data_IF_759957297179
#
_entry.id   IF_759957297179
#
_cell.length_a   1.000
_cell.length_b   1.000
_cell.length_c   1.000
_cell.angle_alpha   90.00
_cell.angle_beta   90.00
_cell.angle_gamma   90.00
#
_symmetry.space_group_name_H-M   'P 1'
#
loop_
_entity.id
_entity.type
_entity.pdbx_description
1 polymer ?
#
# COMPACT_ATOMS: atom_id res chain seq x y z
N UNK A 1 -19.54 14.41 18.68
CA UNK A 1 -20.95 14.31 17.91
C UNK A 1 -21.03 12.78 17.68
N UNK A 2 -22.37 12.70 18.53
CA UNK A 2 -23.11 10.99 18.37
C UNK A 2 -24.41 11.60 17.51
N UNK A 3 -24.01 10.68 16.60
CA UNK A 3 -25.49 10.24 15.86
C UNK A 3 -25.80 8.78 15.63
N UNK A 4 -27.20 8.68 15.94
CA UNK A 4 -27.72 7.21 15.72
C UNK A 4 -28.61 6.70 14.26
N UNK A 5 -28.49 7.98 13.73
CA UNK A 5 -28.61 8.11 12.11
C UNK A 5 -27.50 8.91 11.04
N UNK A 6 -27.98 8.69 9.82
CA UNK A 6 -26.92 8.85 9.06
C UNK A 6 -26.38 10.13 8.66
N UNK A 7 -25.10 10.59 8.96
CA UNK A 7 -24.33 11.59 9.71
C UNK A 7 -23.68 12.20 8.47
N UNK A 8 -24.15 13.49 7.47
CA UNK A 8 -23.35 14.28 6.34
C UNK A 8 -22.42 15.13 7.13
N UNK A 9 -21.35 15.45 6.93
CA UNK A 9 -21.04 16.68 7.02
C UNK A 9 -20.37 17.27 5.78
N UNK A 10 -21.01 18.27 5.60
CA UNK A 10 -20.58 19.22 4.21
C UNK A 10 -20.16 20.55 4.51
N UNK A 11 -19.07 21.31 4.24
CA UNK A 11 -18.55 22.19 3.76
C UNK A 11 -18.01 22.82 5.54
N UNK A 12 -17.86 21.98 6.08
CA UNK A 12 -17.26 22.07 6.92
C UNK A 12 -15.91 21.85 7.96
N UNK A 13 -15.44 23.07 9.01
CA UNK A 13 -14.53 22.84 9.62
C UNK A 13 -14.53 22.51 11.05
N UNK A 14 -14.57 21.37 11.30
CA UNK A 14 -14.80 20.76 13.07
C UNK A 14 -13.68 20.06 13.64
N UNK A 15 -13.52 20.76 15.04
CA UNK A 15 -12.50 20.44 15.89
C UNK A 15 -13.29 19.58 17.17
N UNK A 16 -13.84 18.59 16.76
CA UNK A 16 -14.50 17.62 17.46
C UNK A 16 -13.74 16.33 18.46
N UNK A 17 -13.95 16.32 19.72
CA UNK A 17 -13.07 15.29 20.69
C UNK A 17 -13.66 14.21 20.09
N UNK A 18 -14.82 13.64 19.60
CA UNK A 18 -15.14 12.59 19.16
C UNK A 18 -16.63 12.64 17.97
N UNK A 19 -15.71 12.01 17.37
CA UNK A 19 -16.78 11.83 15.93
C UNK A 19 -17.23 10.21 15.83
N UNK A 20 -18.54 9.69 16.00
CA UNK A 20 -19.32 8.33 16.09
C UNK A 20 -20.37 8.58 15.53
N UNK A 21 -20.62 7.85 14.09
CA UNK A 21 -22.06 7.48 13.58
C UNK A 21 -21.89 6.33 13.75
N UNK A 22 -23.32 5.88 14.41
CA UNK A 22 -23.45 4.24 14.63
C UNK A 22 -24.45 3.93 13.10
N UNK A 23 -24.72 4.73 11.95
CA UNK A 23 -25.07 4.23 10.57
C UNK A 23 -23.85 4.91 9.41
N UNK A 24 -23.89 5.04 8.61
CA UNK A 24 -23.48 6.11 7.11
C UNK A 24 -22.61 7.03 7.59
N UNK A 25 -21.98 8.09 7.43
CA UNK A 25 -20.71 8.92 7.55
C UNK A 25 -20.36 9.25 6.44
N UNK A 26 -21.00 10.50 5.55
CA UNK A 26 -20.43 10.99 4.52
C UNK A 26 -19.70 12.41 5.15
N UNK A 27 -18.35 12.66 4.19
CA UNK A 27 -17.63 13.89 4.78
C UNK A 27 -17.41 14.41 3.51
N UNK A 28 -17.77 15.49 3.31
CA UNK A 28 -17.45 16.18 1.83
C UNK A 28 -16.94 17.50 1.73
N UNK A 29 -15.91 17.84 1.32
CA UNK A 29 -15.41 19.05 1.53
C UNK A 29 -14.97 20.29 2.58
N UNK A 30 -14.53 18.98 3.56
CA UNK A 30 -14.34 19.59 5.16
C UNK A 30 -13.11 18.87 5.44
N UNK A 31 -12.86 19.63 6.76
CA UNK A 31 -11.34 19.39 7.90
C UNK A 31 -11.73 18.86 8.98
N UNK A 32 -11.88 17.99 8.85
CA UNK A 32 -11.92 17.02 10.43
C UNK A 32 -10.64 16.75 11.31
N UNK A 33 -10.87 16.84 12.23
CA UNK A 33 -9.18 16.61 13.20
C UNK A 33 -10.08 16.21 14.72
N UNK A 34 -9.90 15.56 15.08
CA UNK A 34 -10.16 14.90 16.15
C UNK A 34 -8.87 13.68 16.82
N UNK A 35 -9.61 13.33 18.55
CA UNK A 35 -8.82 11.80 18.89
C UNK A 35 -9.22 10.43 18.14
N UNK A 36 -10.87 10.46 18.38
CA UNK A 36 -11.12 9.40 17.57
C UNK A 36 -12.12 9.40 16.37
N UNK A 37 -12.45 8.98 15.44
CA UNK A 37 -13.09 9.14 14.56
C UNK A 37 -13.66 7.45 14.12
N UNK A 38 -15.13 7.05 14.64
CA UNK A 38 -15.98 5.80 14.44
C UNK A 38 -16.98 6.06 13.24
N UNK A 39 -17.00 5.19 12.28
CA UNK A 39 -18.17 4.74 11.63
C UNK A 39 -18.56 3.16 12.31
N UNK A 40 -19.98 3.08 12.11
CA UNK A 40 -20.04 1.61 12.47
C UNK A 40 -20.47 1.22 11.10
N UNK A 41 -21.07 1.37 10.06
CA UNK A 41 -21.30 0.98 8.98
C UNK A 41 -20.44 1.86 7.73
N UNK A 42 -20.91 2.62 6.84
CA UNK A 42 -19.74 2.93 5.85
C UNK A 42 -19.52 4.33 6.20
N UNK A 43 -18.32 4.62 5.19
CA UNK A 43 -17.22 6.12 5.20
C UNK A 43 -17.37 6.53 3.81
N UNK A 44 -17.84 7.67 3.55
CA UNK A 44 -17.61 8.13 2.33
C UNK A 44 -16.97 9.64 2.67
N UNK A 45 -15.46 9.26 2.21
CA UNK A 45 -14.85 10.61 2.23
C UNK A 45 -14.57 11.10 1.08
N UNK A 46 -14.62 12.70 0.76
CA UNK A 46 -14.49 13.39 -1.18
C UNK A 46 -14.17 14.56 -0.80
N UNK A 47 -12.75 15.15 -1.12
CA UNK A 47 -12.80 16.36 -1.30
C UNK A 47 -12.54 16.90 0.16
N UNK A 48 -11.85 15.86 0.93
CA UNK A 48 -11.93 15.95 2.28
C UNK A 48 -10.45 16.29 3.15
N UNK A 49 -9.81 16.63 4.49
CA UNK A 49 -9.04 16.12 5.11
C UNK A 49 -9.73 15.59 6.53
N UNK A 50 -9.12 14.27 7.15
CA UNK A 50 -9.16 13.56 8.00
C UNK A 50 -8.02 13.49 8.83
N UNK A 51 -7.96 13.81 9.62
CA UNK A 51 -6.79 14.14 11.12
C UNK A 51 -7.15 13.05 12.19
N UNK A 52 -6.94 11.98 12.45
CA UNK A 52 -7.17 11.78 14.01
C UNK A 52 -6.21 10.43 14.38
N UNK A 53 -5.59 10.34 15.67
CA UNK A 53 -4.75 9.41 16.38
C UNK A 53 -5.73 7.61 15.80
N UNK A 54 -7.00 7.80 15.82
CA UNK A 54 -7.37 6.36 15.65
C UNK A 54 -8.87 6.62 14.33
N UNK A 55 -8.70 6.09 13.63
CA UNK A 55 -9.74 5.87 12.62
C UNK A 55 -10.14 4.42 12.28
N UNK A 56 -11.22 4.10 12.62
CA UNK A 56 -12.19 2.91 12.72
C UNK A 56 -12.99 3.15 12.18
N UNK A 57 -13.26 2.20 10.98
CA UNK A 57 -14.89 1.90 10.56
C UNK A 57 -14.77 0.02 10.36
N UNK A 58 -16.21 -0.10 10.41
CA UNK A 58 -16.09 -1.65 10.38
C UNK A 58 -16.98 -1.68 8.77
N UNK A 59 -17.46 -0.80 8.07
CA UNK A 59 -18.06 -1.84 7.01
C UNK A 59 -16.94 -0.83 5.79
N UNK A 60 -17.99 -0.26 4.43
CA UNK A 60 -17.14 -0.12 3.42
C UNK A 60 -16.45 1.31 3.73
N UNK A 61 -15.24 1.43 3.03
CA UNK A 61 -14.57 3.07 3.28
C UNK A 61 -14.61 3.22 1.67
N UNK A 62 -15.07 4.26 1.18
CA UNK A 62 -14.63 4.77 0.14
C UNK A 62 -14.27 6.48 -0.13
N UNK A 63 -13.02 6.18 -0.28
CA UNK A 63 -12.08 7.83 -0.26
C UNK A 63 -11.86 7.99 -1.74
N UNK A 64 -12.24 9.51 -1.85
CA UNK A 64 -11.81 9.93 -3.29
C UNK A 64 -11.06 11.72 -2.83
N UNK A 65 -10.08 11.66 -3.68
CA UNK A 65 -9.39 13.17 -3.66
C UNK A 65 -9.36 13.55 -2.04
N UNK A 66 -8.85 12.94 -0.92
CA UNK A 66 -8.88 13.22 0.05
C UNK A 66 -7.75 12.43 0.62
N UNK A 67 -7.24 13.21 2.19
CA UNK A 67 -5.94 12.97 2.87
C UNK A 67 -6.84 12.62 4.31
N UNK A 68 -6.31 11.17 4.41
CA UNK A 68 -6.48 10.53 5.84
C UNK A 68 -4.97 9.99 6.76
N UNK A 69 -5.07 11.08 7.66
CA UNK A 69 -4.14 11.07 8.44
C UNK A 69 -4.27 10.17 9.69
N UNK A 70 -3.71 9.17 10.07
CA UNK A 70 -3.86 8.47 11.60
C UNK A 70 -2.57 7.41 11.18
N UNK A 71 -1.65 7.44 12.96
CA UNK A 71 -1.15 6.29 13.08
C UNK A 71 -2.06 5.05 13.43
N UNK A 72 -3.07 4.83 13.96
CA UNK A 72 -4.15 3.60 14.07
C UNK A 72 -4.99 3.93 12.82
N UNK A 73 -4.95 2.67 11.55
CA UNK A 73 -6.11 3.13 10.50
C UNK A 73 -6.73 1.38 10.30
N UNK A 74 -7.75 1.03 10.85
CA UNK A 74 -9.01 -0.15 11.08
C UNK A 74 -9.50 -0.17 9.70
N UNK A 75 -10.21 -1.01 8.86
CA UNK A 75 -11.56 -1.84 8.43
C UNK A 75 -11.57 -2.50 8.53
N UNK A 76 -12.94 -2.83 8.79
CA UNK A 76 -13.56 -4.27 8.58
C UNK A 76 -13.58 -4.38 6.85
N UNK A 77 -14.30 -4.24 6.58
CA UNK A 77 -14.46 -4.36 5.14
C UNK A 77 -13.71 -3.37 3.57
N UNK A 78 -14.17 -3.65 2.68
CA UNK A 78 -13.98 -3.19 1.48
C UNK A 78 -13.31 -1.51 1.08
N UNK A 79 -12.17 -1.40 1.84
CA UNK A 79 -11.78 0.14 1.74
C UNK A 79 -11.52 0.31 -0.17
N UNK A 80 -11.81 1.32 -0.78
CA UNK A 80 -12.15 1.36 -1.71
C UNK A 80 -11.38 3.64 -1.74
N UNK A 81 -9.93 3.15 -2.58
CA UNK A 81 -9.17 4.86 -2.41
C UNK A 81 -8.91 5.30 -3.55
N UNK A 82 -8.78 6.14 -3.90
CA UNK A 82 -8.93 6.77 -5.24
C UNK A 82 -8.43 8.13 -5.17
N UNK A 83 -7.03 8.89 -5.83
CA UNK A 83 -6.56 9.68 -5.19
C UNK A 83 -6.37 10.64 -4.05
N UNK A 84 -5.88 9.11 -3.42
CA UNK A 84 -5.57 9.39 -1.75
C UNK A 84 -4.23 9.59 -1.34
N UNK A 85 -4.11 10.32 -0.11
CA UNK A 85 -2.61 10.25 0.45
C UNK A 85 -3.18 9.62 2.15
N UNK A 86 -2.69 8.58 2.59
CA UNK A 86 -2.62 8.24 3.48
C UNK A 86 -1.58 7.44 4.11
N UNK A 87 -1.06 8.54 4.91
CA UNK A 87 -0.03 8.09 6.21
C UNK A 87 -0.29 7.49 7.00
N UNK A 88 0.16 6.64 7.53
CA UNK A 88 -0.54 5.74 8.51
C UNK A 88 0.38 5.15 9.36
N UNK A 89 0.71 4.79 10.59
CA UNK A 89 1.50 3.95 11.51
C UNK A 89 1.33 3.01 11.11
N UNK A 90 0.36 2.16 11.25
CA UNK A 90 -0.78 0.64 11.10
C UNK A 90 -1.82 0.76 9.99
N UNK A 91 -1.71 -0.28 9.07
CA UNK A 91 -3.17 -0.51 8.50
C UNK A 91 -3.09 -1.73 8.38
N UNK A 92 -4.67 -2.68 8.92
CA UNK A 92 -4.92 -3.60 8.57
C UNK A 92 -5.97 -3.48 8.31
N UNK A 93 -6.27 -3.53 6.55
CA UNK A 93 -7.78 -3.88 6.28
C UNK A 93 -7.84 -5.52 6.80
N UNK A 94 -9.09 -5.34 6.79
CA UNK A 94 -9.26 -7.47 7.15
C UNK A 94 -10.03 -7.74 5.83
N UNK A 95 -10.89 -6.81 4.77
CA UNK A 95 -11.00 -6.99 3.14
C UNK A 95 -10.38 -6.50 2.17
N UNK A 96 -11.27 -6.69 1.19
CA UNK A 96 -10.77 -6.66 -0.39
C UNK A 96 -10.41 -4.87 -0.16
N UNK A 97 -9.03 -4.98 -0.03
CA UNK A 97 -8.42 -2.89 -0.34
C UNK A 97 -8.11 -3.06 -2.14
N UNK A 98 -9.12 -2.34 -2.76
CA UNK A 98 -8.63 -1.20 -4.03
C UNK A 98 -7.91 -0.18 -3.77
N UNK A 99 -7.03 0.58 -4.34
CA UNK A 99 -6.36 1.50 -4.46
C UNK A 99 -5.82 1.65 -5.42
N UNK A 100 -6.13 3.24 -6.20
CA UNK A 100 -5.65 3.45 -7.14
C UNK A 100 -5.53 5.22 -7.31
N UNK A 101 -4.10 5.18 -7.92
CA UNK A 101 -3.68 6.44 -7.79
C UNK A 101 -3.19 7.18 -6.59
N UNK A 102 -2.92 6.24 -5.82
CA UNK A 102 -2.98 6.90 -4.51
C UNK A 102 -1.61 6.79 -3.66
N UNK A 103 -0.97 7.33 -2.44
CA UNK A 103 0.41 7.12 -1.63
C UNK A 103 -0.06 6.45 -0.65
N UNK A 104 0.31 5.16 -0.10
CA UNK A 104 0.28 4.76 1.26
C UNK A 104 1.75 4.86 1.69
N UNK A 105 1.76 5.14 3.03
CA UNK A 105 3.11 5.21 4.04
C UNK A 105 2.34 4.26 4.86
N UNK A 106 3.42 3.44 5.73
CA UNK A 106 3.14 3.10 6.68
C UNK A 106 4.29 2.52 7.46
N UNK A 107 4.13 2.34 9.13
CA UNK A 107 5.34 1.73 9.97
C UNK A 107 5.06 -0.29 9.31
N UNK A 108 4.07 -0.46 9.76
CA UNK A 108 3.23 -1.68 9.12
C UNK A 108 2.17 -1.60 8.60
N UNK A 109 1.91 -2.63 7.38
CA UNK A 109 0.90 -3.13 6.58
C UNK A 109 0.66 -4.46 6.03
N UNK A 110 -0.76 -4.60 7.22
CA UNK A 110 -0.98 -6.05 6.90
C UNK A 110 -2.60 -6.24 6.75
N UNK A 111 -2.19 -7.42 5.56
CA UNK A 111 -3.82 -7.81 4.53
C UNK A 111 -3.71 -8.82 4.68
N UNK A 112 -5.29 -9.37 4.96
CA UNK A 112 -5.72 -10.42 4.92
C UNK A 112 -6.72 -10.90 3.63
N UNK A 113 -7.26 -10.30 2.62
CA UNK A 113 -7.54 -10.63 1.35
C UNK A 113 -7.06 -9.88 0.30
N UNK A 114 -7.22 -9.77 -0.56
CA UNK A 114 -6.54 -9.59 -2.06
C UNK A 114 -6.74 -8.47 -2.34
N UNK A 115 -5.77 -7.67 -3.05
CA UNK A 115 -5.27 -6.58 -2.98
C UNK A 115 -4.97 -5.84 -4.61
N UNK A 116 -5.44 -5.37 -4.65
CA UNK A 116 -4.89 -4.33 -6.38
C UNK A 116 -5.00 -2.94 -6.21
N UNK A 117 -3.42 -2.83 -6.63
CA UNK A 117 -2.84 -1.60 -6.60
C UNK A 117 -2.66 -0.96 -7.58
N UNK A 118 -3.30 -0.27 -8.86
CA UNK A 118 -2.97 0.39 -9.91
C UNK A 118 -2.62 1.82 -9.76
N UNK A 119 -1.26 2.14 -10.43
CA UNK A 119 -0.71 2.96 -10.28
C UNK A 119 -0.33 4.24 -8.81
N UNK A 120 -0.09 3.25 -7.72
CA UNK A 120 0.04 3.46 -6.77
C UNK A 120 1.30 3.66 -6.15
N UNK A 121 2.16 4.42 -5.12
CA UNK A 121 2.91 4.51 -4.31
C UNK A 121 2.95 4.01 -3.01
N UNK A 122 4.05 2.54 -2.58
CA UNK A 122 3.29 2.05 -1.51
C UNK A 122 4.76 2.26 -0.43
N UNK A 123 5.00 2.70 0.92
CA UNK A 123 5.85 2.63 1.39
C UNK A 123 5.95 2.33 2.80
N UNK A 124 6.27 1.17 2.95
CA UNK A 124 6.42 0.20 4.46
C UNK A 124 7.70 -0.46 5.01
N UNK A 125 8.25 0.37 5.69
CA UNK A 125 9.45 -0.91 6.32
C UNK A 125 8.86 -2.12 6.38
N UNK A 126 7.97 -2.85 7.37
CA UNK A 126 7.05 -4.25 6.81
C UNK A 126 6.06 -4.27 6.10
N UNK A 127 5.42 -4.85 5.29
CA UNK A 127 4.51 -5.36 4.72
C UNK A 127 4.12 -7.22 4.34
N UNK A 128 3.16 -7.54 4.73
CA UNK A 128 2.32 -8.62 4.94
C UNK A 128 1.16 -8.86 4.32
N UNK A 129 1.16 -9.90 3.38
CA UNK A 129 -0.29 -10.67 2.98
C UNK A 129 -0.64 -11.55 2.81
N UNK A 130 -1.92 -11.59 3.43
CA UNK A 130 -2.22 -13.45 3.44
C UNK A 130 -3.23 -14.10 2.00
N UNK A 131 -3.22 -12.91 1.43
CA UNK A 131 -4.03 -13.60 -0.22
C UNK A 131 -3.15 -12.70 -1.19
N UNK A 132 -3.78 -13.26 -2.44
CA UNK A 132 -3.24 -12.06 -3.90
C UNK A 132 -2.63 -10.72 -4.00
N UNK A 133 -1.81 -10.46 -4.26
CA UNK A 133 -1.47 -9.14 -4.49
C UNK A 133 -1.10 -8.89 -6.07
N UNK A 134 -1.90 -7.68 -6.47
CA UNK A 134 -1.71 -7.35 -7.59
C UNK A 134 -1.12 -5.90 -8.25
N UNK A 135 -0.09 -5.98 -8.23
CA UNK A 135 0.73 -4.68 -8.48
C UNK A 135 0.51 -3.94 -10.18
N UNK A 136 0.30 -3.26 -10.29
CA UNK A 136 0.41 -2.44 -11.71
C UNK A 136 1.08 -1.45 -11.95
N UNK A 137 1.30 -0.67 -12.53
CA UNK A 137 2.16 0.38 -12.69
C UNK A 137 2.77 1.36 -11.37
N UNK A 138 3.15 0.42 -10.71
CA UNK A 138 3.43 0.48 -9.12
C UNK A 138 4.84 0.71 -8.62
N UNK A 139 4.93 1.68 -7.46
CA UNK A 139 6.35 1.54 -6.73
C UNK A 139 5.71 1.26 -5.81
N UNK A 140 6.61 0.00 -4.76
CA UNK A 140 7.15 -0.61 -4.19
C UNK A 140 8.66 -0.15 -3.11
N UNK A 141 8.21 0.37 -1.97
CA UNK A 141 9.86 0.34 -1.34
C UNK A 141 8.85 -0.34 0.24
N UNK A 142 10.06 -1.39 0.33
CA UNK A 142 10.19 -2.10 2.30
C UNK A 142 11.32 -2.60 2.75
N UNK A 143 11.55 -2.63 4.29
CA UNK A 143 12.52 -3.33 4.77
C UNK A 143 11.94 -5.18 4.15
N UNK A 144 11.21 -5.70 4.80
CA UNK A 144 10.59 -6.31 4.95
C UNK A 144 8.84 -7.00 4.06
N UNK A 145 9.04 -7.71 2.73
CA UNK A 145 7.86 -8.17 2.35
C UNK A 145 7.95 -9.89 2.85
N UNK A 146 5.94 -9.91 2.96
CA UNK A 146 6.12 -11.48 2.73
C UNK A 146 4.51 -11.43 2.07
N UNK A 147 4.28 -12.27 1.26
CA UNK A 147 2.91 -12.96 1.23
C UNK A 147 3.05 -14.05 0.87
N UNK A 148 1.84 -14.47 1.54
CA UNK A 148 1.34 -15.74 1.59
C UNK A 148 0.50 -16.26 0.51
N UNK A 149 -0.03 -15.90 -0.55
CA UNK A 149 -0.45 -16.02 -1.51
C UNK A 149 0.53 -15.82 -2.71
N UNK A 150 -0.64 -14.99 -4.42
CA UNK A 150 0.29 -15.03 -5.40
C UNK A 150 0.23 -13.72 -5.32
N UNK A 151 1.30 -13.17 -6.06
CA UNK A 151 2.32 -11.76 -6.39
C UNK A 151 2.42 -11.99 -7.67
N UNK A 152 1.53 -10.87 -8.48
CA UNK A 152 1.42 -10.36 -9.70
C UNK A 152 1.88 -8.95 -9.97
N UNK A 153 2.90 -8.71 -10.57
CA UNK A 153 3.26 -7.48 -10.37
C UNK A 153 3.62 -7.76 -12.33
N UNK A 154 3.22 -5.80 -12.77
CA UNK A 154 3.74 -5.66 -14.28
C UNK A 154 4.13 -4.27 -14.31
N UNK A 155 4.87 -3.89 -14.89
CA UNK A 155 4.69 -2.38 -15.15
C UNK A 155 5.44 -1.75 -14.06
N UNK A 156 6.40 -2.32 -12.62
CA UNK A 156 6.67 -1.72 -11.66
C UNK A 156 7.97 -1.83 -11.01
N UNK A 157 7.95 -0.75 -10.23
CA UNK A 157 9.19 -0.83 -9.69
C UNK A 157 8.97 -1.17 -7.91
N UNK A 158 10.12 -2.47 -7.53
CA UNK A 158 9.42 -2.99 -6.35
C UNK A 158 11.29 -3.00 -5.76
N UNK A 159 11.54 -2.31 -4.60
CA UNK A 159 12.66 -2.28 -3.86
C UNK A 159 12.13 -3.01 -2.35
N UNK A 160 12.32 -3.81 -2.53
CA UNK A 160 12.89 -4.56 -0.73
C UNK A 160 13.70 -5.32 -0.20
N UNK A 161 14.94 -5.41 1.32
CA UNK A 161 15.68 -5.88 1.19
C UNK A 161 15.47 -7.27 1.80
N UNK A 162 14.49 -8.28 2.36
CA UNK A 162 13.96 -9.02 1.84
C UNK A 162 12.84 -9.44 1.84
N UNK A 163 12.43 -10.40 0.57
CA UNK A 163 10.98 -11.00 0.34
C UNK A 163 10.89 -12.84 0.48
N UNK A 164 9.70 -12.73 0.74
CA UNK A 164 9.37 -13.86 1.04
C UNK A 164 7.88 -14.32 0.21
N UNK A 165 7.61 -15.13 -0.48
CA UNK A 165 6.73 -15.85 -1.70
C UNK A 165 6.44 -17.26 -0.40
N UNK A 166 5.33 -17.22 -0.32
CA UNK A 166 5.20 -18.91 -0.17
C UNK A 166 4.38 -19.65 -1.51
N UNK A 167 3.35 -18.86 -2.07
CA UNK A 167 2.91 -19.45 -3.60
C UNK A 167 3.68 -18.79 -4.31
N UNK A 168 3.21 -18.40 -5.72
CA UNK A 168 3.53 -18.09 -7.39
C UNK A 168 3.70 -16.76 -7.74
N UNK A 169 4.71 -16.49 -7.97
CA UNK A 169 4.69 -15.17 -8.59
C UNK A 169 5.47 -14.70 -10.16
N UNK A 170 4.65 -13.83 -10.47
CA UNK A 170 4.63 -13.28 -11.66
C UNK A 170 5.00 -11.84 -11.90
N UNK A 171 6.26 -11.47 -12.68
CA UNK A 171 6.92 -10.17 -12.76
C UNK A 171 7.33 -10.10 -13.81
N UNK A 172 6.74 -8.60 -14.62
CA UNK A 172 6.53 -8.41 -15.99
C UNK A 172 6.55 -7.21 -16.10
N UNK A 173 7.99 -6.82 -17.08
CA UNK A 173 8.09 -5.35 -17.62
C UNK A 173 8.66 -4.38 -16.09
N UNK A 174 9.21 -5.34 -15.81
CA UNK A 174 9.17 -4.63 -14.20
C UNK A 174 10.92 -4.43 -13.47
N UNK A 175 11.03 -3.68 -12.56
CA UNK A 175 12.27 -3.54 -11.68
C UNK A 175 12.11 -4.32 -10.39
N UNK A 176 12.98 -4.93 -10.23
CA UNK A 176 13.33 -5.92 -9.01
C UNK A 176 14.57 -5.31 -8.26
N UNK A 177 14.84 -4.78 -7.16
CA UNK A 177 15.97 -4.56 -6.25
C UNK A 177 15.82 -4.60 -5.06
N UNK A 178 16.39 -6.32 -4.71
CA UNK A 178 15.91 -7.00 -3.93
C UNK A 178 17.65 -7.79 -2.85
N UNK A 179 17.76 -7.34 -1.42
CA UNK A 179 18.96 -8.08 -1.16
C UNK A 179 18.46 -9.69 -1.10
N UNK A 180 17.46 -10.14 -0.65
CA UNK A 180 16.73 -11.80 -0.58
C UNK A 180 15.81 -11.68 -1.08
N UNK A 181 15.46 -12.59 -1.71
CA UNK A 181 14.41 -13.36 -2.42
C UNK A 181 14.30 -14.68 -2.29
N UNK A 182 12.97 -15.27 -1.39
CA UNK A 182 12.58 -16.32 -0.90
C UNK A 182 11.60 -16.74 -1.52
N UNK A 183 11.24 -17.91 -2.71
CA UNK A 183 9.91 -18.23 -3.25
C UNK A 183 10.00 -19.91 -2.37
N UNK A 184 8.43 -20.48 -2.44
CA UNK A 184 8.24 -21.98 -2.54
C UNK A 184 7.53 -22.51 -3.43
N UNK A 185 6.92 -21.51 -4.11
CA UNK A 185 6.38 -21.96 -5.48
C UNK A 185 7.08 -21.93 -6.68
N UNK A 186 6.40 -21.53 -7.89
CA UNK A 186 6.75 -21.09 -9.07
C UNK A 186 6.98 -19.71 -9.09
N UNK A 187 8.20 -18.99 -9.53
CA UNK A 187 9.08 -17.75 -9.97
C UNK A 187 8.62 -17.40 -11.52
N UNK A 188 8.11 -16.60 -12.08
CA UNK A 188 8.25 -16.36 -13.32
C UNK A 188 8.58 -14.80 -13.68
N UNK A 189 9.38 -14.74 -14.57
CA UNK A 189 9.74 -13.19 -15.12
C UNK A 189 10.05 -12.98 -16.28
N UNK A 190 9.24 -11.99 -16.66
CA UNK A 190 9.44 -12.02 -18.22
C UNK A 190 9.84 -10.06 -18.85
N UNK A 191 10.50 -9.92 -19.09
CA UNK A 191 11.27 -8.30 -19.44
C UNK A 191 11.24 -7.64 -18.02
N UNK A 192 12.10 -7.98 -17.20
CA UNK A 192 12.37 -7.73 -16.21
C UNK A 192 13.60 -7.71 -15.83
N UNK A 193 14.13 -6.55 -15.29
CA UNK A 193 16.03 -5.75 -14.38
C UNK A 193 15.35 -6.63 -12.74
N UNK A 194 16.16 -7.52 -12.58
CA UNK A 194 16.79 -8.01 -11.67
C UNK A 194 18.27 -7.61 -11.04
N UNK A 195 18.03 -6.62 -9.92
CA UNK A 195 19.08 -6.68 -8.96
C UNK A 195 18.79 -7.13 -7.72
N UNK A 196 19.28 -8.76 -7.62
CA UNK A 196 19.42 -9.31 -6.87
C UNK A 196 20.75 -9.36 -6.14
N UNK A 197 20.66 -9.94 -4.74
CA UNK A 197 22.09 -10.75 -4.07
C UNK A 197 22.08 -11.88 -4.00
N UNK A 198 20.57 -12.56 -3.22
CA UNK A 198 20.78 -14.29 -3.19
C UNK A 198 19.08 -14.48 -3.40
N UNK A 199 18.79 -15.31 -4.25
CA UNK A 199 17.46 -16.18 -4.47
C UNK A 199 17.17 -17.88 -4.55
N UNK A 200 16.48 -18.00 -3.70
CA UNK A 200 15.72 -19.39 -3.47
C UNK A 200 14.62 -19.93 -3.89
N UNK A 201 14.39 -20.68 -5.02
CA UNK A 201 13.25 -21.03 -4.32
C UNK A 201 13.07 -22.68 -4.57
N UNK A 202 12.08 -22.86 -4.05
CA UNK A 202 12.07 -24.95 -3.58
C UNK A 202 11.48 -25.40 -4.85
N UNK A 203 10.27 -24.92 -6.00
CA UNK A 203 10.43 -25.21 -7.00
C UNK A 203 10.51 -24.57 -8.56
N UNK A 204 10.41 -24.66 -9.77
CA UNK A 204 10.83 -24.49 -11.23
C UNK A 204 10.83 -22.76 -11.07
N UNK A 205 12.17 -22.29 -11.82
CA UNK A 205 12.53 -20.80 -12.21
C UNK A 205 12.09 -20.61 -13.61
N UNK A 206 11.64 -20.21 -13.79
CA UNK A 206 11.29 -19.72 -15.96
C UNK A 206 11.67 -18.41 -15.70
N UNK A 207 12.68 -17.98 -16.65
CA UNK A 207 12.94 -17.16 -17.21
C UNK A 207 13.20 -16.50 -19.08
N UNK A 208 12.18 -15.23 -19.11
CA UNK A 208 12.23 -15.74 -20.90
C UNK A 208 12.26 -13.96 -20.97
N UNK A 209 13.36 -13.79 -22.00
CA UNK A 209 14.08 -12.78 -22.85
C UNK A 209 14.82 -11.76 -21.77
N UNK A 210 16.01 -11.25 -22.30
CA UNK A 210 16.76 -10.69 -21.22
C UNK A 210 16.62 -10.20 -19.84
N UNK A 211 17.20 -10.96 -19.34
CA UNK A 211 17.86 -11.25 -18.20
C UNK A 211 19.36 -11.00 -17.73
N UNK A 212 19.74 -9.36 -17.46
CA UNK A 212 20.31 -8.32 -16.61
C UNK A 212 20.73 -8.83 -15.22
N UNK A 213 21.83 -9.97 -15.16
CA UNK A 213 22.14 -10.26 -13.92
C UNK A 213 22.92 -9.09 -13.33
N UNK A 214 23.08 -8.31 -12.83
CA UNK A 214 23.79 -7.00 -12.62
C UNK A 214 24.37 -8.08 -11.25
N UNK A 215 25.70 -8.95 -10.82
CA UNK A 215 26.45 -9.67 -9.90
C UNK A 215 27.31 -8.48 -9.19
N UNK A 216 26.65 -8.46 -7.52
CA UNK A 216 27.82 -7.95 -6.87
C UNK A 216 28.88 -6.99 -6.65
N UNK A 217 28.95 -5.96 -7.32
CA UNK A 217 29.64 -4.35 -7.32
C UNK A 217 28.68 -3.39 -7.05
N UNK A 218 27.74 -3.01 -6.66
CA UNK A 218 26.82 -1.59 -5.88
C UNK A 218 26.62 -1.49 -4.78
N UNK A 219 26.58 -2.94 -4.06
CA UNK A 219 26.36 -2.94 -2.38
C UNK A 219 27.46 -2.90 -1.53
N UNK A 220 28.48 -1.97 -1.66
CA UNK A 220 29.11 -1.04 -1.00
C UNK A 220 28.78 0.23 -0.31
N UNK A 221 27.94 0.47 -0.47
CA UNK A 221 27.02 1.73 -0.05
C UNK A 221 25.89 1.52 0.60
N UNK A 222 25.83 0.39 1.62
CA UNK A 222 24.78 0.09 2.37
C UNK A 222 23.80 1.59 2.91
N UNK A 223 24.03 2.88 2.47
CA UNK A 223 23.52 3.96 3.17
C UNK A 223 23.13 5.00 1.97
N UNK A 224 23.31 4.84 0.55
CA UNK A 224 22.55 5.46 -0.38
C UNK A 224 21.65 5.23 -0.44
N UNK A 225 20.74 3.91 -0.45
CA UNK A 225 20.18 3.76 -1.60
C UNK A 225 18.58 3.84 -1.23
N UNK A 226 18.37 4.86 0.61
CA UNK A 226 16.86 5.45 0.44
C UNK A 226 17.00 6.88 -0.70
N UNK A 227 18.62 7.28 -0.41
CA UNK A 227 18.56 8.95 -1.16
C UNK A 227 18.53 8.47 -2.49
N UNK A 228 18.61 7.39 -3.17
CA UNK A 228 18.57 6.94 -4.45
C UNK A 228 17.36 6.94 -5.10
N UNK A 229 16.19 6.03 -4.12
CA UNK A 229 15.12 5.88 -4.48
C UNK A 229 13.97 7.88 -4.38
N UNK A 230 14.54 8.37 -3.17
CA UNK A 230 13.82 9.26 -3.41
C UNK A 230 14.21 10.28 -4.35
N UNK A 231 15.71 10.46 -5.15
CA UNK A 231 16.11 11.07 -6.28
C UNK A 231 14.99 10.54 -7.61
N UNK A 232 15.05 8.84 -7.31
CA UNK A 232 13.77 8.63 -8.87
C UNK A 232 12.65 8.34 -8.38
N UNK A 233 12.05 8.78 -7.21
CA UNK A 233 10.72 9.26 -6.89
C UNK A 233 10.62 10.99 -6.94
N UNK A 234 11.67 11.89 -6.72
CA UNK A 234 11.73 13.39 -6.88
C UNK A 234 11.57 13.25 -9.09
N UNK A 235 12.07 12.64 -9.19
CA UNK A 235 12.43 12.22 -11.00
C UNK A 235 10.76 12.20 -11.86
N UNK A 236 10.55 11.12 -11.35
CA UNK A 236 9.28 10.96 -11.63
C UNK A 236 8.01 11.92 -10.76
N UNK A 237 8.08 12.43 -9.93
CA UNK A 237 7.07 13.58 -9.70
C UNK A 237 6.90 14.93 -10.46
N UNK A 238 8.61 14.96 -10.73
CA UNK A 238 9.19 16.27 -12.01
C UNK A 238 8.91 16.15 -12.90
N UNK A 239 8.32 14.93 -13.75
CA UNK A 239 7.85 14.66 -15.44
C UNK A 239 6.49 15.19 -15.36
N UNK A 240 6.09 16.84 -15.36
CA UNK A 240 5.06 17.40 -15.81
C UNK A 240 4.82 17.10 -17.58
#
# INVERSE_FOLDING_TARGET
>A
MRSHDDLTVSNAFLANPFMRSHDDLTVSIAVIAGPFMRSHDDLTVSNAVLASPFMRWCDDLTVFNAVLVSPFMRSYDDPIVSKAVLPNSFKRPQDLLTVAKAILAGRFMCYHDDLTFPKTALASPFIRSHADMALSKAVLASLFMRSHDDLKVSKAVLASHIMRYLDDRTVSNALLANAFIRSHDYFTVSNAALAIHSMRSTEDLTYNWLFLQVLSSFLTTTIQFPRLLLRVLSCFLTRK
#
